data_IF_236335614960
#
_entry.id   IF_236335614960
#
_cell.length_a   1.000
_cell.length_b   1.000
_cell.length_c   1.000
_cell.angle_alpha   90.00
_cell.angle_beta   90.00
_cell.angle_gamma   90.00
#
_symmetry.space_group_name_H-M   'P 1'
#
loop_
_entity.id
_entity.type
_entity.pdbx_description
1 polymer ?
#
# COMPACT_ATOMS: atom_id res chain seq x y z
N UNK A 1 1.79 0.79 3.76
CA UNK A 1 1.84 1.75 2.87
C UNK A 1 2.73 2.02 1.83
N UNK A 2 4.19 1.92 1.97
CA UNK A 2 4.95 1.81 1.29
C UNK A 2 4.73 0.77 -0.05
N UNK A 3 4.25 -0.41 0.41
CA UNK A 3 3.96 -1.43 -0.95
C UNK A 3 3.06 -1.07 -1.59
N UNK A 4 2.09 -0.05 -1.30
CA UNK A 4 1.23 0.38 -2.42
C UNK A 4 1.18 1.55 -3.07
N UNK A 5 2.43 2.34 -2.65
CA UNK A 5 2.16 3.89 -3.13
C UNK A 5 2.14 4.30 -4.24
N UNK A 6 2.73 3.28 -5.39
CA UNK A 6 1.76 3.16 -7.02
C UNK A 6 0.26 3.54 -6.98
N UNK A 7 0.06 2.55 -6.22
CA UNK A 7 -1.61 2.18 -6.49
C UNK A 7 -2.09 3.86 -5.87
N UNK A 8 -1.69 3.91 -4.37
CA UNK A 8 -2.29 5.48 -4.12
C UNK A 8 -2.32 6.34 -5.05
N UNK A 9 -0.90 6.69 -5.49
CA UNK A 9 -0.95 7.67 -6.36
C UNK A 9 -1.72 8.01 -7.01
N UNK A 10 -1.65 6.62 -8.21
CA UNK A 10 -3.09 6.70 -8.79
C UNK A 10 -3.99 7.05 -8.90
N UNK A 11 -4.52 6.34 -7.04
CA UNK A 11 -5.99 6.92 -7.17
C UNK A 11 -5.91 8.32 -7.19
N UNK A 12 -5.04 9.08 -6.03
CA UNK A 12 -4.84 10.53 -5.53
C UNK A 12 -5.01 11.15 -7.05
N UNK A 13 -4.48 10.79 -7.88
CA UNK A 13 -3.91 11.32 -9.27
C UNK A 13 -5.89 11.62 -9.93
N UNK A 14 -6.74 10.55 -9.73
CA UNK A 14 -8.11 10.78 -10.24
C UNK A 14 -8.71 11.95 -9.28
N UNK A 15 -8.57 12.31 -8.38
CA UNK A 15 -9.24 13.47 -7.64
C UNK A 15 -8.17 14.49 -7.39
N UNK A 16 -7.27 14.72 -7.55
CA UNK A 16 -6.44 16.07 -7.49
C UNK A 16 -6.18 16.46 -8.92
N UNK A 17 -5.80 17.74 -9.06
CA UNK A 17 -6.28 18.16 -10.49
C UNK A 17 -4.63 18.79 -10.84
N UNK A 18 -4.05 18.98 -9.38
CA UNK A 18 -2.67 19.62 -9.29
C UNK A 18 -1.91 18.47 -9.21
N UNK A 19 0.10 18.04 -10.23
CA UNK A 19 -0.07 17.73 -10.03
C UNK A 19 0.77 16.87 -8.60
N UNK A 20 0.95 15.67 -8.02
CA UNK A 20 1.07 15.70 -6.54
C UNK A 20 2.38 16.17 -5.77
N UNK A 21 3.82 16.05 -6.79
CA UNK A 21 4.74 16.56 -6.45
C UNK A 21 4.77 18.35 -5.70
N UNK A 22 3.75 18.60 -6.07
CA UNK A 22 3.42 20.20 -5.55
C UNK A 22 1.86 20.53 -4.46
N UNK A 23 2.13 19.25 -4.11
CA UNK A 23 1.39 19.10 -2.77
C UNK A 23 2.04 19.27 -1.69
N UNK A 24 1.92 19.61 -0.55
CA UNK A 24 2.53 19.94 0.71
C UNK A 24 3.34 18.69 1.08
N UNK A 25 4.13 18.10 0.87
CA UNK A 25 4.93 16.65 1.68
C UNK A 25 3.87 16.18 2.99
N UNK A 26 3.55 16.92 4.12
CA UNK A 26 3.24 16.18 4.95
C UNK A 26 1.47 16.27 4.29
N UNK A 27 0.97 16.84 3.88
CA UNK A 27 -0.21 16.58 3.50
C UNK A 27 -0.36 15.50 2.22
N UNK A 28 0.62 15.49 1.38
CA UNK A 28 0.41 13.98 0.91
C UNK A 28 0.93 12.73 1.24
N UNK A 29 1.38 13.07 2.39
CA UNK A 29 1.35 12.00 3.27
C UNK A 29 0.26 11.37 4.00
N UNK A 30 -0.25 12.12 4.03
CA UNK A 30 -1.79 12.46 5.47
C UNK A 30 -2.59 11.60 4.21
N UNK A 31 -2.77 12.04 3.31
CA UNK A 31 -3.16 11.73 1.91
C UNK A 31 -3.14 10.30 1.55
N UNK A 32 -2.20 9.68 1.73
CA UNK A 32 -1.84 8.84 1.41
C UNK A 32 -1.51 7.45 2.52
N UNK A 33 -1.86 8.08 3.80
CA UNK A 33 -2.29 7.15 5.07
C UNK A 33 -4.05 7.11 4.95
N UNK A 34 -4.86 8.12 4.84
CA UNK A 34 -5.94 7.86 4.70
C UNK A 34 -6.57 7.60 3.61
N UNK A 35 -6.13 7.45 2.26
CA UNK A 35 -6.34 6.50 1.35
C UNK A 35 -6.38 4.88 1.38
N UNK A 36 -4.99 5.05 2.06
CA UNK A 36 -4.61 2.91 2.15
C UNK A 36 -5.52 2.77 3.04
N UNK A 37 -5.85 3.27 4.59
CA UNK A 37 -6.58 3.05 5.32
C UNK A 37 -8.57 2.78 4.65
N UNK A 38 -8.58 3.40 3.90
CA UNK A 38 -9.97 3.33 2.96
C UNK A 38 -10.05 2.11 2.16
N UNK A 39 -9.02 2.38 1.01
CA UNK A 39 -8.94 1.00 -0.02
C UNK A 39 -8.59 -0.46 0.73
N UNK A 40 -7.75 -0.53 1.66
CA UNK A 40 -7.21 -1.64 1.96
C UNK A 40 -7.17 -2.25 3.84
N UNK A 41 -7.97 -1.33 4.23
CA UNK A 41 -8.17 -1.64 5.67
C UNK A 41 -9.44 -2.12 6.09
N UNK A 42 -9.93 -3.34 5.63
CA UNK A 42 -11.43 -3.38 6.05
C UNK A 42 -12.03 -3.00 7.46
N UNK A 43 -11.25 -3.28 8.33
CA UNK A 43 -11.27 -2.82 10.18
C UNK A 43 -11.30 -1.63 10.69
N UNK A 44 -11.00 -0.51 9.45
CA UNK A 44 -10.91 1.09 10.31
C UNK A 44 -12.26 1.50 9.13
N UNK A 45 -13.59 2.36 9.88
CA UNK A 45 -14.49 2.79 9.17
C UNK A 45 -14.41 4.26 8.35
N UNK A 46 -14.65 4.14 7.24
CA UNK A 46 -13.70 5.33 5.90
C UNK A 46 -13.87 6.89 7.07
N UNK A 47 -15.26 7.07 7.63
CA UNK A 47 -15.43 7.76 8.36
C UNK A 47 -14.38 8.81 9.21
N UNK A 48 -13.32 7.47 9.90
CA UNK A 48 -12.62 7.51 11.23
C UNK A 48 -11.19 8.14 10.17
N UNK A 49 -11.25 7.24 9.29
CA UNK A 49 -9.51 7.72 8.48
C UNK A 49 -9.78 8.55 7.93
N UNK A 50 -11.05 9.58 7.74
CA UNK A 50 -11.02 10.93 6.77
C UNK A 50 -10.89 12.29 8.26
N UNK A 51 -11.41 11.83 9.02
CA UNK A 51 -11.83 12.67 10.24
C UNK A 51 -9.81 12.62 11.15
N UNK A 52 -9.49 11.23 11.01
CA UNK A 52 -8.12 11.20 11.47
C UNK A 52 -7.07 11.85 11.03
N UNK A 53 -7.15 12.03 9.57
CA UNK A 53 -6.58 12.55 8.25
C UNK A 53 -6.33 14.49 8.84
N UNK A 54 -8.20 14.75 8.63
CA UNK A 54 -8.25 15.90 8.90
C UNK A 54 -7.49 16.84 10.07
N UNK A 55 -7.24 15.57 11.18
CA UNK A 55 -7.30 16.26 12.62
C UNK A 55 -5.77 16.69 12.82
N UNK A 56 -5.16 15.87 11.65
CA UNK A 56 -3.58 15.38 11.35
C UNK A 56 -3.30 16.76 11.10
N UNK A 57 -4.19 17.46 9.77
CA UNK A 57 -3.49 18.22 8.93
C UNK A 57 -3.98 19.68 9.89
N UNK A 58 -4.79 19.70 10.55
CA UNK A 58 -4.97 20.82 11.62
C UNK A 58 -3.87 21.13 12.44
N UNK A 59 -3.37 20.02 13.31
CA UNK A 59 -2.09 19.99 14.17
C UNK A 59 -0.51 20.18 13.69
N UNK A 60 -0.96 19.54 12.37
CA UNK A 60 0.37 20.16 11.31
C UNK A 60 0.94 21.12 10.83
N UNK A 61 0.61 22.39 11.34
CA UNK A 61 0.75 23.61 11.48
C UNK A 61 0.14 24.44 9.69
N UNK A 62 -0.17 23.24 8.84
CA UNK A 62 -1.03 22.94 7.37
C UNK A 62 -2.44 23.19 7.37
N UNK A 63 -2.74 23.98 8.82
CA UNK A 63 -4.71 23.64 8.94
C UNK A 63 -5.30 24.15 7.55
N UNK A 64 -4.81 25.35 7.01
CA UNK A 64 -5.88 25.93 5.02
C UNK A 64 -5.62 24.62 4.61
N UNK A 65 -5.17 23.69 4.65
CA UNK A 65 -5.46 21.91 3.72
C UNK A 65 -6.18 21.10 4.43
N UNK A 66 -6.74 21.49 5.33
CA UNK A 66 -7.59 20.41 5.86
C UNK A 66 -8.64 20.44 5.04
N UNK A 67 -9.80 21.55 4.80
CA UNK A 67 -10.63 21.48 3.69
C UNK A 67 -10.95 20.64 2.28
N UNK A 68 -9.51 20.83 2.10
CA UNK A 68 -8.66 19.97 0.69
C UNK A 68 -8.77 18.88 1.20
N UNK A 69 -8.06 18.01 1.89
CA UNK A 69 -7.43 17.11 2.29
C UNK A 69 -9.01 16.13 2.53
N UNK A 70 -10.06 16.64 3.13
CA UNK A 70 -11.70 16.23 3.79
C UNK A 70 -11.97 15.82 2.48
N UNK A 71 -12.41 17.19 1.56
CA UNK A 71 -12.61 17.03 -0.08
C UNK A 71 -12.25 15.83 -0.58
N UNK A 72 -10.83 15.80 -1.17
CA UNK A 72 -10.20 14.57 -1.45
C UNK A 72 -10.77 12.89 -1.23
N UNK A 73 -10.35 13.34 -0.15
CA UNK A 73 -11.15 11.70 0.74
C UNK A 73 -12.18 11.62 0.56
N UNK A 74 -13.32 12.31 0.49
CA UNK A 74 -14.87 12.19 0.84
C UNK A 74 -15.07 11.77 -0.99
N UNK A 75 -14.48 12.78 -1.75
CA UNK A 75 -14.55 12.42 -3.28
C UNK A 75 -13.78 10.98 -3.65
N UNK A 76 -13.18 10.23 -3.05
CA UNK A 76 -12.43 9.42 -3.38
C UNK A 76 -13.58 8.00 -2.77
N UNK A 77 -14.39 8.33 -1.88
CA UNK A 77 -15.02 7.20 -1.28
C UNK A 77 -16.30 7.03 -1.63
N UNK A 78 -17.02 8.44 -2.21
CA UNK A 78 -18.16 8.58 -3.21
C UNK A 78 -17.77 7.73 -4.63
N UNK A 79 -16.36 7.82 -5.27
CA UNK A 79 -16.49 7.47 -6.32
C UNK A 79 -15.53 5.92 -6.28
N UNK A 80 -15.38 5.31 -5.00
CA UNK A 80 -15.13 4.10 -4.90
C UNK A 80 -13.63 4.03 -5.35
N UNK A 81 -12.67 2.89 -5.05
CA UNK A 81 -11.64 2.81 -4.90
C UNK A 81 -11.25 1.50 -5.86
N UNK A 82 -11.99 1.58 -7.08
CA UNK A 82 -11.72 0.68 -7.66
C UNK A 82 -10.31 0.74 -8.52
N UNK A 83 -9.13 -0.24 -8.99
CA UNK A 83 -8.35 -0.63 -9.58
C UNK A 83 -8.45 -0.99 -10.74
N UNK A 84 -7.46 -0.59 -11.89
CA UNK A 84 -7.65 -0.75 -13.39
C UNK A 84 -7.48 -2.30 -13.74
N UNK A 85 -8.80 -2.37 -14.77
CA UNK A 85 -8.71 -3.53 -15.31
C UNK A 85 -8.13 -4.46 -16.61
N UNK A 86 -7.35 -5.24 -16.64
CA UNK A 86 -6.38 -5.68 -17.78
C UNK A 86 -5.01 -6.04 -17.12
N UNK A 87 -4.16 -6.52 -18.28
CA UNK A 87 -2.65 -6.85 -18.33
C UNK A 87 -1.78 -6.21 -18.52
N UNK A 88 -2.28 -4.94 -19.25
CA UNK A 88 -1.11 -4.56 -19.51
C UNK A 88 -0.29 -3.98 -18.63
N UNK A 89 1.10 -3.62 -18.86
CA UNK A 89 2.21 -3.17 -18.12
C UNK A 89 1.30 -1.99 -17.20
N UNK A 90 0.80 -1.22 -17.77
CA UNK A 90 0.29 0.27 -16.48
C UNK A 90 0.00 -0.33 -15.58
N UNK A 91 -1.27 -0.96 -16.41
CA UNK A 91 -2.70 -1.46 -15.34
C UNK A 91 -1.99 -2.81 -14.39
N UNK A 92 -1.27 -3.27 -14.25
CA UNK A 92 -0.15 -4.14 -13.57
C UNK A 92 0.80 -3.61 -13.05
N UNK A 93 1.28 -2.54 -13.07
CA UNK A 93 1.99 -1.19 -12.12
C UNK A 93 0.91 -0.97 -11.11
N UNK A 94 0.28 -0.23 -11.22
CA UNK A 94 -0.89 0.19 -10.50
C UNK A 94 -1.45 -0.52 -9.63
N UNK A 95 -1.97 -1.99 -10.21
CA UNK A 95 -2.81 -3.10 -9.10
C UNK A 95 -1.52 -3.80 -8.33
N UNK A 96 -0.70 -3.85 -8.42
CA UNK A 96 0.88 -4.64 -7.72
C UNK A 96 1.65 -3.71 -7.44
N UNK A 97 1.60 -2.48 -7.34
CA UNK A 97 2.44 -1.53 -6.74
C UNK A 97 4.06 -1.70 -7.40
N UNK A 98 4.08 -2.06 -8.35
CA UNK A 98 5.22 -2.39 -8.85
C UNK A 98 5.49 -1.61 -10.23
N UNK A 99 7.04 -1.23 -10.18
CA UNK A 99 7.34 -0.45 -11.20
C UNK A 99 7.23 -0.62 -12.65
N UNK A 100 6.78 -0.12 -13.32
CA UNK A 100 6.50 -0.44 -14.86
C UNK A 100 7.86 -1.25 -15.94
N UNK A 101 9.16 -1.13 -15.58
CA UNK A 101 10.31 -1.30 -15.80
C UNK A 101 10.55 -2.96 -15.26
N UNK A 102 10.23 -3.30 -14.36
CA UNK A 102 9.95 -4.38 -13.10
C UNK A 102 9.14 -5.63 -13.54
N UNK A 103 8.11 -4.73 -14.05
CA UNK A 103 7.02 -5.36 -14.73
C UNK A 103 7.06 -6.12 -16.15
N UNK A 104 7.90 -5.20 -16.62
CA UNK A 104 8.21 -5.74 -17.96
C UNK A 104 9.14 -6.45 -17.98
N UNK A 105 10.34 -6.40 -17.08
CA UNK A 105 11.45 -7.55 -17.16
C UNK A 105 10.04 -8.71 -16.84
N UNK A 106 9.86 -8.80 -15.63
CA UNK A 106 8.97 -9.97 -15.25
C UNK A 106 8.48 -10.74 -16.36
N UNK A 107 7.59 -10.24 -17.58
CA UNK A 107 6.84 -10.48 -18.46
C UNK A 107 7.79 -11.48 -19.58
N UNK A 108 8.75 -10.20 -19.81
CA UNK A 108 10.47 -10.60 -20.60
C UNK A 108 10.14 -11.68 -20.00
N UNK A 109 10.96 -12.08 -18.90
CA UNK A 109 11.28 -13.46 -18.42
C UNK A 109 10.43 -14.86 -18.15
N UNK A 110 9.71 -14.38 -17.95
CA UNK A 110 9.29 -15.64 -17.08
C UNK A 110 7.27 -15.70 -17.99
N UNK A 111 6.87 -14.61 -18.67
CA UNK A 111 5.81 -14.56 -19.91
C UNK A 111 4.39 -14.05 -18.58
N UNK A 112 3.50 -13.51 -19.60
CA UNK A 112 2.31 -13.22 -19.20
C UNK A 112 1.97 -13.60 -17.69
N UNK A 113 1.36 -14.40 -17.66
CA UNK A 113 0.68 -15.25 -16.80
C UNK A 113 1.66 -15.76 -15.17
N UNK A 114 2.78 -16.30 -15.61
CA UNK A 114 3.65 -15.90 -14.26
C UNK A 114 3.95 -14.64 -13.56
N UNK A 115 4.41 -13.65 -14.75
CA UNK A 115 4.62 -12.38 -14.15
C UNK A 115 3.64 -11.88 -13.28
N UNK A 116 2.04 -12.04 -13.71
CA UNK A 116 0.88 -11.98 -13.15
C UNK A 116 0.68 -12.50 -11.74
N UNK A 117 1.70 -13.42 -11.83
CA UNK A 117 1.16 -14.41 -10.35
C UNK A 117 2.11 -14.09 -9.62
N UNK A 118 3.49 -14.03 -10.19
CA UNK A 118 4.52 -13.41 -9.20
C UNK A 118 4.13 -12.41 -8.25
N UNK A 119 3.35 -10.97 -9.20
CA UNK A 119 3.34 -10.06 -8.97
C UNK A 119 2.57 -9.91 -7.76
N UNK A 120 1.28 -10.47 -8.28
CA UNK A 120 -0.13 -11.00 -6.67
C UNK A 120 0.38 -11.41 -5.70
N UNK A 121 1.83 -12.24 -5.72
CA UNK A 121 2.67 -12.86 -4.30
C UNK A 121 3.30 -11.81 -3.62
N UNK A 122 3.67 -10.60 -4.22
CA UNK A 122 4.72 -9.74 -3.60
C UNK A 122 3.66 -8.16 -2.60
N UNK A 123 2.36 -8.82 -2.82
CA UNK A 123 1.61 -8.34 -1.78
C UNK A 123 1.35 -9.14 -0.28
N UNK A 124 1.15 -10.04 -0.55
CA UNK A 124 1.29 -10.93 0.72
C UNK A 124 2.33 -10.71 1.59
N UNK A 125 1.45 -10.68 2.93
CA UNK A 125 2.53 -10.96 4.10
C UNK A 125 3.07 -12.33 3.92
N UNK A 126 4.93 -12.10 3.71
CA UNK A 126 5.52 -12.86 3.93
C UNK A 126 5.57 -13.99 5.31
N UNK A 127 6.03 -15.58 4.90
CA UNK A 127 5.98 -15.89 6.41
C UNK A 127 7.26 -15.63 6.96
N UNK A 128 7.02 -16.13 8.30
CA UNK A 128 8.76 -15.66 9.10
C UNK A 128 9.34 -17.04 8.96
N UNK A 129 10.34 -16.73 8.47
CA UNK A 129 11.67 -18.15 8.07
C UNK A 129 12.65 -18.18 9.78
N UNK A 130 12.77 -19.05 10.28
CA UNK A 130 14.04 -19.20 10.67
C UNK A 130 14.90 -20.20 10.36
N UNK A 131 16.23 -20.01 10.47
CA UNK A 131 16.97 -20.45 10.20
C UNK A 131 18.23 -21.38 11.23
N UNK A 132 18.04 -22.67 11.41
CA UNK A 132 18.69 -23.38 12.36
C UNK A 132 20.03 -23.17 12.72
N UNK A 133 21.03 -22.41 13.57
CA UNK A 133 22.59 -22.52 13.70
C UNK A 133 23.10 -24.03 14.37
N UNK A 134 23.32 -25.15 13.38
CA UNK A 134 23.61 -26.40 13.65
C UNK A 134 24.26 -26.70 14.23
N UNK A 135 25.37 -25.68 14.73
CA UNK A 135 26.91 -25.64 15.78
C UNK A 135 26.13 -25.52 16.92
N UNK A 136 24.99 -25.01 17.18
CA UNK A 136 24.49 -24.39 18.20
C UNK A 136 23.47 -25.43 19.11
N UNK A 137 22.16 -25.69 17.81
CA UNK A 137 21.64 -26.30 18.15
C UNK A 137 20.84 -27.50 17.22
N UNK A 138 19.98 -28.26 17.43
CA UNK A 138 19.36 -28.99 16.38
C UNK A 138 17.66 -28.35 16.16
N UNK A 139 17.40 -28.69 15.05
CA UNK A 139 15.94 -27.83 14.35
C UNK A 139 14.91 -28.22 15.44
N UNK A 140 14.71 -28.84 16.15
CA UNK A 140 13.89 -30.02 16.85
C UNK A 140 13.96 -29.55 18.01
N UNK A 141 15.49 -29.20 18.32
CA UNK A 141 15.39 -28.27 20.05
C UNK A 141 14.84 -27.35 19.83
N UNK A 142 15.22 -26.36 18.49
CA UNK A 142 14.84 -24.67 17.95
C UNK A 142 13.28 -25.18 18.62
N UNK A 143 12.57 -26.04 17.32
CA UNK A 143 11.02 -25.77 17.51
C UNK A 143 10.59 -25.92 19.15
N UNK A 144 11.05 -27.10 20.18
CA UNK A 144 10.67 -27.12 21.43
C UNK A 144 10.73 -25.58 21.99
N UNK A 145 11.99 -25.38 22.09
CA UNK A 145 12.12 -23.86 22.51
C UNK A 145 10.88 -22.87 22.05
N UNK A 146 10.70 -22.51 20.88
CA UNK A 146 9.79 -21.59 20.62
C UNK A 146 8.23 -22.06 20.71
N UNK A 147 7.90 -22.96 20.60
CA UNK A 147 6.73 -23.83 21.14
C UNK A 147 6.74 -23.26 22.79
N UNK A 148 7.51 -23.67 23.96
CA UNK A 148 7.47 -23.19 25.13
C UNK A 148 6.99 -21.30 25.56
N UNK A 149 7.86 -20.61 24.42
CA UNK A 149 7.72 -19.76 24.24
C UNK A 149 6.36 -18.99 23.22
N UNK A 150 6.14 -19.62 23.48
CA UNK A 150 4.69 -19.21 22.63
C UNK A 150 4.82 -18.30 21.46
N UNK A 151 5.70 -19.00 20.62
CA UNK A 151 6.59 -18.02 19.04
C UNK A 151 6.37 -19.07 18.19
#
# INVERSE_FOLDING_TARGET
>A
MLDRRITIDWLLSKHIKTPLKKVAPYTLTVLRCAVYQIAFMEKIPESAAVNEAVKLIKASGERRNAAFVNAVLRNIIRTGTDLPYGNDVRTLSVRYSCPEWIVKSFINDYGEENAVELLSQSLKTPPVTVRVNTVRTTPERLIKILEENNV
#
